data_IF_683770906729
#
_entry.id   IF_683770906729
#
_cell.length_a   1.000
_cell.length_b   1.000
_cell.length_c   1.000
_cell.angle_alpha   90.00
_cell.angle_beta   90.00
_cell.angle_gamma   90.00
#
_symmetry.space_group_name_H-M   'P 1'
#
loop_
_entity.id
_entity.type
_entity.pdbx_description
1 polymer ?
#
# COMPACT_ATOMS: atom_id res chain seq x y z
N UNK A 1 -19.27 -7.49 -31.52
CA UNK A 1 -18.13 -7.91 -30.15
C UNK A 1 -17.89 -6.91 -29.49
N UNK A 2 -16.93 -5.76 -29.88
CA UNK A 2 -16.34 -4.99 -29.79
C UNK A 2 -16.91 -3.35 -28.37
N UNK A 3 -18.43 -3.63 -29.40
CA UNK A 3 -18.96 -2.63 -28.58
C UNK A 3 -19.86 -3.15 -27.17
N UNK A 4 -20.22 -4.71 -27.32
CA UNK A 4 -21.12 -5.16 -26.30
C UNK A 4 -19.71 -5.21 -24.91
N UNK A 5 -18.33 -5.60 -25.12
CA UNK A 5 -17.16 -5.53 -24.20
C UNK A 5 -17.40 -4.19 -23.72
N UNK A 6 -17.55 -3.11 -24.77
CA UNK A 6 -17.11 -1.50 -24.16
C UNK A 6 -18.36 -1.43 -23.00
N UNK A 7 -19.78 -1.43 -23.51
CA UNK A 7 -21.17 -0.96 -22.90
C UNK A 7 -20.60 -2.13 -21.36
N UNK A 8 -20.45 -2.96 -21.56
CA UNK A 8 -20.47 -3.74 -20.01
C UNK A 8 -19.12 -3.44 -19.29
N UNK A 9 -17.69 -2.78 -20.20
CA UNK A 9 -17.05 -1.88 -19.16
C UNK A 9 -17.77 -0.59 -18.32
N UNK A 10 -18.07 0.03 -19.50
CA UNK A 10 -18.73 0.67 -19.07
C UNK A 10 -19.87 1.24 -18.29
N UNK A 11 -20.60 0.10 -18.36
CA UNK A 11 -21.75 0.16 -17.14
C UNK A 11 -20.65 -0.49 -15.56
N UNK A 12 -20.47 -1.22 -16.04
CA UNK A 12 -19.48 -1.27 -14.33
C UNK A 12 -18.45 -0.38 -14.11
N UNK A 13 -17.88 0.48 -14.59
CA UNK A 13 -17.49 1.72 -14.07
C UNK A 13 -18.34 2.61 -13.42
N UNK A 14 -19.65 2.72 -13.80
CA UNK A 14 -20.30 3.87 -13.07
C UNK A 14 -20.30 3.41 -11.45
N UNK A 15 -20.96 5.10 -10.62
CA UNK A 15 -20.44 5.13 -9.32
C UNK A 15 -21.14 4.12 -8.05
N UNK A 16 -22.20 3.78 -8.67
CA UNK A 16 -22.86 2.79 -8.11
C UNK A 16 -22.46 1.27 -7.81
N UNK A 17 -21.97 0.73 -9.45
CA UNK A 17 -21.45 -0.15 -9.58
C UNK A 17 -20.08 -0.77 -8.64
N UNK A 18 -18.76 0.51 -8.94
CA UNK A 18 -17.83 0.82 -8.16
C UNK A 18 -17.58 0.71 -7.03
N UNK A 19 -18.49 1.07 -6.36
CA UNK A 19 -18.79 1.71 -4.83
C UNK A 19 -19.49 -0.11 -4.28
N UNK A 20 -19.96 -0.20 -4.45
CA UNK A 20 -21.26 -1.53 -4.31
C UNK A 20 -20.59 -2.97 -4.42
N UNK A 21 -19.99 -3.43 -6.00
CA UNK A 21 -19.68 -4.32 -6.29
C UNK A 21 -18.42 -3.88 -6.60
N UNK A 22 -17.53 -3.94 -6.00
CA UNK A 22 -16.07 -3.79 -6.41
C UNK A 22 -15.61 -4.98 -7.23
N UNK A 23 -15.54 -6.16 -6.61
CA UNK A 23 -15.38 -7.19 -7.44
C UNK A 23 -15.43 -7.64 -9.28
N UNK A 24 -16.71 -7.21 -9.09
CA UNK A 24 -17.25 -7.26 -10.57
C UNK A 24 -16.84 -6.04 -11.62
N UNK A 25 -16.57 -4.68 -10.73
CA UNK A 25 -16.15 -3.82 -11.58
C UNK A 25 -14.45 -4.19 -12.18
N UNK A 26 -13.76 -4.72 -10.66
CA UNK A 26 -12.77 -5.03 -11.11
C UNK A 26 -12.80 -6.45 -12.87
N UNK A 27 -13.32 -6.73 -12.16
CA UNK A 27 -13.20 -8.28 -13.27
C UNK A 27 -13.64 -8.40 -14.79
N UNK A 28 -14.62 -7.40 -14.59
CA UNK A 28 -15.33 -6.76 -15.94
C UNK A 28 -14.16 -5.90 -16.80
N UNK A 29 -13.11 -5.03 -16.02
CA UNK A 29 -12.47 -4.19 -16.76
C UNK A 29 -10.90 -4.75 -17.15
N UNK A 30 -10.44 -6.25 -17.04
CA UNK A 30 -9.68 -7.03 -17.63
C UNK A 30 -10.32 -7.31 -19.07
N UNK A 31 -11.68 -7.51 -19.34
CA UNK A 31 -12.02 -7.12 -20.38
C UNK A 31 -11.84 -6.19 -21.46
N UNK A 32 -10.86 -5.49 -20.94
CA UNK A 32 -10.26 -4.07 -22.06
C UNK A 32 -9.41 -4.67 -23.04
N UNK A 33 -8.39 -6.14 -22.35
CA UNK A 33 -7.89 -7.10 -23.02
C UNK A 33 -8.72 -6.96 -24.57
N UNK A 34 -9.34 -8.22 -24.15
CA UNK A 34 -10.50 -8.17 -25.34
C UNK A 34 -11.08 -7.55 -25.76
N UNK A 35 -11.67 -5.99 -25.43
CA UNK A 35 -11.71 -4.98 -26.43
C UNK A 35 -10.85 -4.91 -27.26
N UNK A 36 -9.48 -4.27 -27.01
CA UNK A 36 -8.42 -4.28 -27.68
C UNK A 36 -8.35 -5.13 -28.59
N UNK A 37 -8.40 -6.80 -28.58
CA UNK A 37 -7.78 -7.65 -29.43
C UNK A 37 -9.09 -7.66 -30.96
N UNK A 38 -10.65 -7.11 -30.44
CA UNK A 38 -11.47 -6.94 -31.29
C UNK A 38 -11.90 -5.86 -32.29
N UNK A 39 -11.16 -4.62 -31.58
CA UNK A 39 -10.77 -3.07 -32.55
C UNK A 39 -9.61 -3.97 -33.49
N UNK A 40 -8.61 -4.14 -33.24
CA UNK A 40 -7.74 -5.35 -34.21
C UNK A 40 -8.26 -6.05 -34.64
N UNK A 41 -9.44 -6.43 -35.05
CA UNK A 41 -9.99 -7.07 -36.46
C UNK A 41 -10.78 -6.19 -36.79
N UNK A 42 -11.27 -5.08 -36.13
CA UNK A 42 -12.23 -4.06 -36.88
C UNK A 42 -11.78 -3.11 -38.00
N UNK A 43 -10.65 -2.53 -37.44
CA UNK A 43 -9.53 -1.99 -38.83
C UNK A 43 -8.17 -2.02 -38.18
N UNK A 44 -7.30 -2.28 -39.30
CA UNK A 44 -5.69 -2.49 -39.55
C UNK A 44 -5.30 -1.08 -38.67
N UNK A 45 -5.72 0.14 -38.80
CA UNK A 45 -5.20 1.09 -38.43
C UNK A 45 -5.18 0.94 -36.87
N UNK A 46 -5.97 0.06 -36.42
CA UNK A 46 -6.31 0.45 -34.61
C UNK A 46 -5.00 -0.66 -34.19
N UNK A 47 -3.92 -1.12 -34.89
CA UNK A 47 -2.96 -2.39 -34.30
C UNK A 47 -1.93 -1.40 -33.95
N UNK A 48 -1.67 -0.28 -34.73
CA UNK A 48 -0.66 0.59 -34.11
C UNK A 48 -0.98 1.54 -32.75
N UNK A 49 -2.19 1.72 -32.15
CA UNK A 49 -2.20 1.84 -31.15
C UNK A 49 -2.07 0.98 -29.76
N UNK A 50 -2.60 -0.60 -30.49
CA UNK A 50 -2.21 -1.64 -29.89
C UNK A 50 -0.91 -2.22 -29.24
N UNK A 51 0.06 -2.11 -30.48
CA UNK A 51 1.56 -2.10 -30.22
C UNK A 51 2.15 -1.36 -29.35
N UNK A 52 1.70 0.20 -29.44
CA UNK A 52 2.57 1.12 -28.66
C UNK A 52 1.64 0.75 -26.96
N UNK A 53 0.49 0.33 -27.08
CA UNK A 53 0.03 0.30 -25.87
C UNK A 53 0.52 -1.64 -24.64
N UNK A 54 0.78 -2.28 -25.77
CA UNK A 54 1.61 -3.17 -25.05
C UNK A 54 3.36 -3.09 -25.12
N UNK A 55 3.72 -2.01 -26.13
CA UNK A 55 5.24 -1.80 -25.63
C UNK A 55 5.38 -0.81 -24.54
N UNK A 56 4.43 0.04 -24.42
CA UNK A 56 4.37 0.74 -22.66
C UNK A 56 4.23 0.25 -21.74
N UNK A 57 3.19 -0.97 -21.59
CA UNK A 57 2.77 -1.84 -20.70
C UNK A 57 4.36 -3.02 -20.32
N UNK A 58 5.15 -3.41 -21.88
CA UNK A 58 5.67 -4.21 -21.31
C UNK A 58 6.78 -3.60 -20.53
N UNK A 59 7.25 -2.43 -21.52
CA UNK A 59 8.60 -1.46 -20.56
C UNK A 59 8.35 -1.08 -19.54
N UNK A 60 7.04 -1.22 -18.93
CA UNK A 60 6.69 -0.91 -17.55
C UNK A 60 7.01 -2.06 -16.79
N UNK A 61 6.84 -3.34 -16.56
CA UNK A 61 6.78 -4.53 -16.68
C UNK A 61 8.17 -4.77 -16.44
N UNK A 62 8.88 -4.77 -17.50
CA UNK A 62 10.34 -4.96 -17.50
C UNK A 62 10.99 -3.92 -16.58
N UNK A 63 10.87 -2.95 -16.79
CA UNK A 63 11.26 -1.71 -15.52
C UNK A 63 10.86 -2.05 -14.05
N UNK A 64 10.07 -2.83 -13.53
CA UNK A 64 9.50 -3.24 -12.56
C UNK A 64 10.01 -4.49 -11.97
N UNK A 65 10.57 -5.23 -13.16
CA UNK A 65 10.76 -6.49 -13.09
C UNK A 65 12.71 -6.30 -12.80
N UNK A 66 13.27 -5.54 -13.18
CA UNK A 66 14.58 -5.35 -12.89
C UNK A 66 14.93 -3.86 -11.57
N UNK A 67 14.04 -2.99 -11.54
CA UNK A 67 13.89 -2.15 -10.22
C UNK A 67 13.15 -2.39 -9.15
N UNK A 68 12.80 -3.63 -9.15
CA UNK A 68 11.66 -4.65 -8.17
C UNK A 68 12.49 -4.54 -6.82
N UNK A 69 12.23 -3.57 -6.04
CA UNK A 69 12.34 -4.30 -4.62
C UNK A 69 11.68 -5.30 -4.26
N UNK A 70 12.01 -6.60 -4.35
CA UNK A 70 11.65 -7.04 -2.86
C UNK A 70 10.13 -7.78 -3.32
N UNK A 71 9.28 -8.31 -4.18
CA UNK A 71 8.68 -9.22 -4.92
C UNK A 71 8.60 -10.84 -4.30
N UNK A 72 9.87 -10.92 -3.21
CA UNK A 72 9.88 -12.10 -2.62
C UNK A 72 9.14 -12.54 -1.50
N UNK A 73 8.37 -13.75 -1.68
CA UNK A 73 7.96 -13.78 -0.14
C UNK A 73 8.79 -13.72 1.07
N UNK A 74 8.44 -13.08 2.24
CA UNK A 74 8.97 -13.01 3.47
C UNK A 74 7.75 -13.47 4.72
N UNK A 75 8.48 -13.76 5.41
CA UNK A 75 8.09 -14.13 6.86
C UNK A 75 7.80 -12.71 7.76
N UNK A 76 6.43 -12.12 7.88
CA UNK A 76 5.81 -11.35 8.47
C UNK A 76 5.33 -11.84 9.43
N UNK A 77 6.39 -11.35 10.70
CA UNK A 77 5.53 -11.50 12.21
C UNK A 77 4.24 -10.86 12.35
N UNK A 78 3.36 -11.65 12.88
CA UNK A 78 1.91 -10.90 12.94
C UNK A 78 1.87 -10.91 14.64
N UNK A 79 1.47 -9.22 14.73
CA UNK A 79 0.89 -8.88 15.91
C UNK A 79 0.07 -8.13 16.24
N UNK A 80 -0.53 -8.99 17.05
CA UNK A 80 -2.02 -7.81 17.01
C UNK A 80 -1.90 -6.80 18.07
N UNK A 81 -2.35 -5.57 17.54
CA UNK A 81 -2.28 -4.51 18.32
C UNK A 81 -3.30 -4.13 19.34
N UNK A 82 -2.88 -3.28 20.49
CA UNK A 82 -4.52 -3.01 21.00
C UNK A 82 -5.57 -2.02 20.28
N UNK A 83 -6.32 -2.33 20.61
CA UNK A 83 -7.93 -1.63 19.58
C UNK A 83 -8.05 -2.23 19.12
N UNK A 84 -9.57 -2.13 18.36
CA UNK A 84 -10.43 -3.35 17.07
C UNK A 84 -10.00 -2.72 15.97
N UNK A 85 -10.53 -3.82 15.14
CA UNK A 85 -10.05 -3.59 13.72
C UNK A 85 -8.51 -3.15 13.58
N UNK A 86 -7.62 -3.37 13.86
CA UNK A 86 -6.09 -3.18 13.86
C UNK A 86 -5.16 -3.82 13.92
N UNK A 87 -4.42 -4.53 12.69
CA UNK A 87 -3.77 -5.36 12.26
C UNK A 87 -1.77 -5.04 12.19
N UNK A 88 -1.43 -5.42 13.16
CA UNK A 88 0.38 -4.62 12.61
C UNK A 88 1.06 -5.72 12.77
N UNK A 89 1.47 -5.56 11.34
CA UNK A 89 2.84 -6.31 10.36
C UNK A 89 3.89 -5.88 10.46
N UNK A 90 4.82 -6.76 10.93
CA UNK A 90 6.65 -6.55 10.76
C UNK A 90 7.00 -7.42 9.85
N UNK A 91 8.10 -7.09 9.09
CA UNK A 91 8.34 -7.92 8.72
C UNK A 91 10.41 -7.25 7.92
N UNK A 92 11.69 -7.93 7.80
CA UNK A 92 12.79 -7.47 7.74
C UNK A 92 12.70 -6.80 6.36
N UNK A 93 13.84 -5.85 6.89
CA UNK A 93 13.59 -4.47 5.92
C UNK A 93 14.68 -5.16 4.57
N UNK A 94 15.17 -6.32 4.89
CA UNK A 94 15.83 -7.17 4.17
C UNK A 94 15.26 -8.59 2.81
N UNK A 95 15.39 -7.65 1.61
CA UNK A 95 15.01 -9.09 0.57
C UNK A 95 16.01 -8.13 -0.62
N UNK A 96 17.03 -8.88 -0.69
CA UNK A 96 18.73 -8.87 -1.71
C UNK A 96 19.25 -6.80 -1.76
N UNK A 97 18.55 -6.09 -1.20
CA UNK A 97 18.95 -4.45 -1.17
C UNK A 97 19.07 -3.99 -0.36
N UNK A 98 19.75 -2.72 0.31
CA UNK A 98 19.85 -2.28 1.75
C UNK A 98 18.70 -1.01 1.36
N UNK A 99 17.16 -1.28 1.52
CA UNK A 99 16.23 -0.94 1.18
C UNK A 99 16.25 0.60 1.96
N UNK A 100 16.55 1.68 1.16
CA UNK A 100 16.56 2.90 2.25
C UNK A 100 15.34 3.04 1.91
N UNK A 101 14.55 3.89 2.86
CA UNK A 101 12.64 4.48 2.76
C UNK A 101 13.33 5.71 3.35
N UNK A 102 12.57 6.88 3.24
CA UNK A 102 12.10 7.89 4.07
C UNK A 102 10.98 7.71 5.28
N UNK A 103 11.00 8.50 5.92
CA UNK A 103 9.78 8.50 7.03
C UNK A 103 8.50 9.32 5.97
N UNK A 104 7.31 8.32 6.01
CA UNK A 104 5.97 8.94 5.16
C UNK A 104 5.91 8.18 4.11
N UNK A 105 6.92 7.46 3.28
CA UNK A 105 6.60 6.34 2.78
C UNK A 105 5.82 5.13 3.06
N UNK A 106 5.20 4.87 1.52
CA UNK A 106 4.43 3.82 1.68
C UNK A 106 4.90 2.21 1.24
N UNK A 107 4.43 1.02 1.38
CA UNK A 107 5.04 -0.28 1.04
C UNK A 107 3.35 -1.09 -0.24
N UNK A 108 3.54 -1.24 -1.01
CA UNK A 108 2.69 -2.50 -1.56
C UNK A 108 2.84 -3.60 -0.66
N UNK A 109 1.80 -4.86 -0.25
CA UNK A 109 1.79 -5.52 0.50
C UNK A 109 0.70 -6.28 -0.43
N UNK A 110 1.28 -8.07 -0.78
CA UNK A 110 0.51 -8.91 -0.74
C UNK A 110 0.39 -10.15 -0.23
N UNK A 111 -0.63 -11.05 0.50
CA UNK A 111 -0.97 -11.98 1.27
C UNK A 111 -1.54 -12.63 0.50
N UNK A 112 -0.33 -13.96 -0.17
CA UNK A 112 -0.90 -15.15 -0.95
C UNK A 112 -2.24 -15.81 -0.50
N UNK A 113 -1.86 -16.04 0.74
CA UNK A 113 -2.81 -17.12 1.43
C UNK A 113 -4.44 -16.17 1.31
N UNK A 114 -4.71 -15.21 1.04
CA UNK A 114 -6.03 -14.49 0.91
C UNK A 114 -6.34 -14.02 -0.61
N UNK A 115 -5.07 -13.46 -1.26
CA UNK A 115 -5.09 -13.19 -2.96
C UNK A 115 -3.84 -13.68 -3.33
N UNK A 116 -3.99 -13.89 -4.20
CA UNK A 116 -2.45 -14.07 -5.09
C UNK A 116 -2.26 -13.01 -5.95
N UNK A 117 -2.92 -11.96 -6.25
CA UNK A 117 -3.19 -11.26 -7.39
C UNK A 117 -3.10 -9.49 -6.63
N UNK A 118 -4.15 -9.61 -5.33
CA UNK A 118 -4.49 -8.03 -4.98
C UNK A 118 -3.32 -8.00 -3.83
N UNK A 119 -2.80 -6.15 -4.41
CA UNK A 119 -2.11 -5.70 -3.94
C UNK A 119 -2.42 -4.58 -3.17
N UNK A 120 -2.08 -4.23 -1.76
CA UNK A 120 -3.09 -3.11 -1.34
C UNK A 120 -1.66 -1.75 -0.74
N UNK A 121 -1.86 -0.57 -0.79
CA UNK A 121 -0.78 0.26 -0.40
C UNK A 121 -1.20 0.27 0.96
N UNK A 122 -0.23 0.43 1.91
CA UNK A 122 0.40 0.82 3.49
C UNK A 122 1.04 1.86 3.77
N UNK A 123 0.81 2.78 4.59
CA UNK A 123 1.87 3.71 5.16
C UNK A 123 3.00 3.25 5.95
N UNK A 124 4.30 3.18 6.00
CA UNK A 124 5.77 2.44 6.95
C UNK A 124 5.15 3.41 8.07
N UNK A 125 5.17 2.84 8.84
CA UNK A 125 5.08 3.48 10.70
C UNK A 125 5.67 3.55 11.29
N UNK A 126 7.02 2.19 10.80
CA UNK A 126 8.42 2.25 11.50
C UNK A 126 9.46 3.25 10.81
N UNK A 127 10.46 3.45 11.58
CA UNK A 127 11.07 4.43 11.31
C UNK A 127 12.65 3.98 10.19
N UNK A 128 13.22 4.76 9.45
CA UNK A 128 14.18 4.18 8.79
C UNK A 128 15.62 3.84 9.59
N UNK A 129 15.83 3.66 10.57
CA UNK A 129 16.70 3.06 11.66
C UNK A 129 16.38 1.77 12.12
N UNK A 130 14.94 1.60 12.40
CA UNK A 130 14.42 0.03 12.82
C UNK A 130 15.46 -0.75 11.84
N UNK A 131 15.14 -2.23 12.67
CA UNK A 131 15.58 -3.30 12.41
C UNK A 131 14.46 -4.05 11.11
N UNK A 132 13.21 -3.52 11.49
CA UNK A 132 12.00 -4.39 10.56
C UNK A 132 11.27 -2.75 9.65
N UNK A 133 10.75 -3.42 8.83
CA UNK A 133 9.06 -2.54 8.00
C UNK A 133 8.40 -2.57 9.10
N UNK A 134 7.66 -1.64 9.89
CA UNK A 134 6.17 -1.99 10.08
C UNK A 134 5.27 -1.64 9.44
N UNK A 135 4.02 -1.98 9.37
CA UNK A 135 2.63 -1.50 8.91
C UNK A 135 1.50 -1.49 9.78
N UNK A 136 0.45 -1.03 9.75
CA UNK A 136 -0.56 -0.79 10.61
C UNK A 136 -2.01 -0.74 9.41
N UNK A 137 -2.69 -1.99 9.34
CA UNK A 137 -3.63 -2.45 8.76
C UNK A 137 -4.92 -2.56 9.52
N UNK A 138 -5.72 -1.18 9.15
CA UNK A 138 -7.43 -1.63 9.44
C UNK A 138 -8.50 -1.92 8.64
N UNK A 139 -9.25 -2.65 9.51
CA UNK A 139 -10.18 -3.30 9.02
C UNK A 139 -11.10 -2.62 8.28
N UNK A 140 -11.19 -2.35 7.09
CA UNK A 140 -12.17 -1.13 6.41
C UNK A 140 -12.87 -1.78 5.12
N UNK A 141 -12.56 -3.19 4.50
CA UNK A 141 -12.81 -3.60 3.78
C UNK A 141 -13.18 -5.05 3.02
N UNK A 142 -13.83 -5.73 2.13
CA UNK A 142 -13.20 -6.77 2.04
C UNK A 142 -12.01 -7.53 2.37
N UNK A 143 -10.90 -7.02 1.77
CA UNK A 143 -9.95 -7.69 1.59
C UNK A 143 -8.97 -7.29 3.23
N UNK A 144 -9.20 -6.13 3.71
CA UNK A 144 -8.69 -6.07 5.21
C UNK A 144 -9.23 -6.85 6.35
N UNK A 145 -10.54 -7.10 6.26
CA UNK A 145 -11.42 -8.05 6.82
C UNK A 145 -11.12 -9.48 6.75
N UNK A 146 -10.48 -9.87 5.54
CA UNK A 146 -10.06 -10.87 5.64
C UNK A 146 -8.34 -10.92 6.67
N UNK A 147 -7.72 -10.03 5.66
CA UNK A 147 -6.56 -10.20 6.99
C UNK A 147 -6.76 -9.98 8.14
N UNK A 148 -8.05 -8.97 8.77
CA UNK A 148 -7.99 -9.46 10.37
C UNK A 148 -8.73 -10.88 10.71
N UNK A 149 -9.25 -11.47 10.50
CA UNK A 149 -10.00 -12.32 10.16
C UNK A 149 -9.17 -13.79 10.28
N UNK A 150 -7.93 -13.75 9.30
CA UNK A 150 -6.76 -14.66 9.27
C UNK A 150 -5.88 -14.35 10.56
N UNK A 151 -5.45 -13.33 10.91
CA UNK A 151 -4.74 -13.00 12.29
C UNK A 151 -5.07 -13.02 13.51
N UNK A 152 -6.65 -12.78 13.38
CA UNK A 152 -7.66 -13.52 14.70
C UNK A 152 -7.54 -14.94 14.81
N UNK A 153 -7.03 -15.71 13.50
CA UNK A 153 -7.40 -16.90 13.85
C UNK A 153 -5.91 -17.62 14.04
N UNK A 154 -5.29 -16.84 14.28
CA UNK A 154 -3.59 -17.13 14.38
C UNK A 154 -3.01 -17.04 15.99
N UNK A 155 -2.50 -17.48 16.27
CA UNK A 155 -1.46 -17.46 17.57
C UNK A 155 -0.54 -15.71 17.39
N UNK A 156 -0.32 -15.24 18.46
CA UNK A 156 0.48 -13.94 18.62
C UNK A 156 1.58 -14.32 18.38
N UNK A 157 2.55 -13.76 17.49
CA UNK A 157 3.64 -13.98 17.37
C UNK A 157 4.26 -15.00 16.44
N UNK A 158 2.61 -15.82 15.74
CA UNK A 158 3.19 -16.75 14.51
C UNK A 158 3.03 -15.57 13.49
N UNK A 159 3.98 -16.39 11.83
CA UNK A 159 4.44 -15.66 10.99
C UNK A 159 3.66 -16.05 9.85
N UNK A 160 2.85 -15.18 8.89
CA UNK A 160 2.62 -14.83 7.54
C UNK A 160 3.21 -14.77 6.43
N UNK A 161 3.41 -15.49 5.22
CA UNK A 161 4.36 -15.40 4.16
C UNK A 161 3.23 -14.29 3.32
N UNK A 162 4.12 -12.81 3.44
CA UNK A 162 3.78 -12.12 2.42
C UNK A 162 4.63 -11.29 1.26
N UNK A 163 4.17 -10.55 0.14
CA UNK A 163 5.00 -9.80 -0.53
C UNK A 163 5.24 -8.63 -0.55
N UNK A 164 6.02 -7.76 -0.37
CA UNK A 164 5.83 -6.48 0.33
C UNK A 164 6.72 -5.50 -1.50
N UNK A 165 6.14 -4.39 -1.68
CA UNK A 165 6.91 -4.11 -3.10
C UNK A 165 7.13 -2.08 -2.41
N UNK A 166 8.44 -1.97 -3.28
CA UNK A 166 8.31 -0.24 -2.69
C UNK A 166 9.76 -0.02 -1.83
N UNK A 167 10.02 0.47 -0.85
CA UNK A 167 9.20 1.54 -1.02
C UNK A 167 8.85 2.76 -1.77
N UNK A 168 7.05 3.21 -2.07
CA UNK A 168 6.84 3.95 -2.63
C UNK A 168 6.60 5.38 -2.19
N UNK A 169 6.08 6.45 -2.78
CA UNK A 169 6.23 8.09 -2.42
C UNK A 169 7.55 8.92 -2.10
N UNK A 170 6.79 10.09 -2.63
CA UNK A 170 8.49 10.74 -2.23
C UNK A 170 8.01 12.18 -1.44
N UNK A 171 7.76 11.86 -0.12
CA UNK A 171 7.37 12.81 0.59
C UNK A 171 8.43 13.51 1.03
N UNK A 172 9.32 15.16 0.22
CA UNK A 172 10.16 15.60 0.25
C UNK A 172 10.21 16.46 1.70
N UNK A 173 9.60 16.14 2.75
CA UNK A 173 9.29 17.22 4.07
C UNK A 173 10.79 16.91 4.45
N UNK A 174 11.20 17.91 4.48
CA UNK A 174 12.69 18.03 5.39
C UNK A 174 12.36 19.20 7.16
N UNK A 175 12.04 18.38 7.62
CA UNK A 175 11.23 18.95 8.62
C UNK A 175 12.21 19.21 9.71
N UNK A 176 13.24 18.29 9.45
CA UNK A 176 15.29 19.02 10.55
C UNK A 176 14.78 20.39 10.65
N UNK A 177 14.58 21.23 9.80
CA UNK A 177 14.99 22.47 9.53
C UNK A 177 14.10 23.64 10.14
N UNK A 178 13.26 22.77 11.13
CA UNK A 178 11.45 23.72 11.49
C UNK A 178 12.03 23.54 12.91
N UNK A 179 12.01 24.24 14.20
CA UNK A 179 11.85 24.28 14.93
C UNK A 179 10.75 23.39 15.94
N UNK A 180 9.51 23.67 15.23
CA UNK A 180 8.17 23.43 15.57
C UNK A 180 7.73 22.48 14.52
N UNK A 181 7.35 21.35 14.61
CA UNK A 181 6.84 20.48 13.96
C UNK A 181 4.96 19.91 14.36
N UNK A 182 4.20 20.12 13.26
CA UNK A 182 3.11 20.17 13.52
C UNK A 182 2.75 19.02 13.09
N UNK A 183 2.08 17.79 13.45
CA UNK A 183 1.69 16.76 12.93
C UNK A 183 0.05 16.72 12.67
N UNK A 184 -1.20 16.53 11.35
CA UNK A 184 -2.94 16.55 12.03
C UNK A 184 -2.75 15.25 11.23
N UNK A 185 -3.53 14.67 12.11
CA UNK A 185 -3.68 12.91 11.52
C UNK A 185 -5.08 13.20 11.26
N UNK A 186 -5.85 12.15 11.03
CA UNK A 186 -7.44 11.80 11.09
C UNK A 186 -7.41 10.38 11.20
N UNK A 187 -8.36 9.08 11.89
CA UNK A 187 -7.92 7.94 11.94
C UNK A 187 -7.00 7.33 11.94
N UNK A 188 -6.88 6.30 10.51
CA UNK A 188 -5.86 5.42 10.46
C UNK A 188 -4.59 6.35 9.55
N UNK A 189 -5.17 7.57 9.45
CA UNK A 189 -3.92 8.21 8.47
C UNK A 189 -2.45 8.91 9.39
N UNK A 190 -2.84 8.45 10.76
CA UNK A 190 -1.85 8.59 11.86
C UNK A 190 -0.36 7.73 11.51
N UNK A 191 -0.51 6.86 10.53
CA UNK A 191 0.54 6.22 10.37
C UNK A 191 1.65 6.28 9.99
N UNK A 192 1.78 7.11 8.74
CA UNK A 192 2.90 8.16 8.37
C UNK A 192 3.28 9.11 9.48
N UNK A 193 2.57 9.63 10.21
CA UNK A 193 3.24 10.64 11.32
C UNK A 193 4.19 9.66 12.44
N UNK A 194 3.63 8.20 12.69
CA UNK A 194 4.14 7.45 13.40
C UNK A 194 5.42 7.58 13.04
N UNK A 195 6.04 7.16 12.04
CA UNK A 195 7.53 6.37 11.01
C UNK A 195 8.55 8.34 11.52
N UNK A 196 7.55 9.18 10.71
CA UNK A 196 8.60 10.74 11.20
C UNK A 196 8.62 11.10 12.25
N UNK A 197 7.58 10.87 13.21
CA UNK A 197 8.01 10.78 15.05
C UNK A 197 8.72 10.36 15.72
N UNK A 198 8.94 8.80 15.51
CA UNK A 198 10.12 8.13 15.45
C UNK A 198 11.75 8.39 15.29
N UNK A 199 11.24 8.74 13.67
CA UNK A 199 12.35 9.46 13.24
C UNK A 199 13.03 10.84 14.00
N UNK A 200 12.00 11.12 14.27
CA UNK A 200 12.48 12.85 15.21
C UNK A 200 13.17 12.65 16.69
N UNK A 201 12.42 11.31 16.98
CA UNK A 201 13.12 11.11 18.68
C UNK A 201 14.62 10.36 18.30
N UNK A 202 15.01 9.74 17.47
CA UNK A 202 16.37 9.37 17.19
C UNK A 202 16.93 10.45 17.10
N UNK A 203 16.80 11.39 15.56
CA UNK A 203 17.70 12.55 15.12
C UNK A 203 18.07 13.26 16.87
N UNK A 204 17.06 13.69 17.38
CA UNK A 204 17.24 14.10 18.94
C UNK A 204 18.50 13.63 20.15
N UNK A 205 18.08 12.23 19.83
CA UNK A 205 19.48 11.96 20.62
C UNK A 205 20.84 12.27 19.98
N UNK A 206 21.05 12.00 18.82
CA UNK A 206 21.74 12.63 17.89
C UNK A 206 22.54 14.19 17.47
N UNK A 207 21.64 14.52 18.48
CA UNK A 207 22.12 16.26 18.53
C UNK A 207 21.91 16.32 16.72
N UNK A 208 21.21 15.79 15.67
CA UNK A 208 21.26 16.35 14.38
C UNK A 208 19.72 16.94 13.96
N UNK A 209 19.32 17.62 14.73
CA UNK A 209 17.78 18.00 14.71
C UNK A 209 17.74 19.59 15.63
N UNK A 210 16.79 20.59 14.93
CA UNK A 210 16.92 21.79 15.46
C UNK A 210 15.35 22.11 15.86
N UNK A 211 14.61 20.71 15.82
CA UNK A 211 13.24 20.56 16.70
C UNK A 211 13.34 20.38 18.00
N UNK A 212 12.75 21.54 18.46
CA UNK A 212 12.65 22.13 20.17
C UNK A 212 10.92 21.44 20.45
N UNK A 213 9.99 21.68 19.82
CA UNK A 213 8.50 21.71 19.68
C UNK A 213 7.74 20.23 18.78
N UNK A 214 7.35 19.73 19.19
CA UNK A 214 6.54 18.54 18.41
C UNK A 214 5.26 18.23 19.15
N UNK A 215 4.05 18.78 18.54
CA UNK A 215 2.44 18.98 18.40
C UNK A 215 1.96 17.92 17.82
N UNK A 216 1.20 16.88 18.43
CA UNK A 216 0.49 16.19 17.27
C UNK A 216 -0.57 16.48 17.43
N UNK A 217 -1.95 16.83 16.72
CA UNK A 217 -3.10 16.71 16.66
C UNK A 217 -3.80 15.39 16.22
N UNK A 218 -4.28 14.67 16.67
CA UNK A 218 -5.12 13.12 16.02
C UNK A 218 -6.54 13.07 16.37
N UNK A 219 -7.58 13.19 15.45
CA UNK A 219 -9.01 13.44 15.16
C UNK A 219 -8.83 11.80 14.79
N UNK A 220 -9.90 11.20 16.33
CA UNK A 220 -10.62 9.43 15.75
C UNK A 220 -12.09 9.76 16.24
N UNK A 221 -12.68 8.82 15.61
CA UNK A 221 -13.84 9.11 15.24
C UNK A 221 -14.61 8.17 17.11
N UNK A 222 -13.91 7.63 17.50
CA UNK A 222 -13.78 6.83 18.66
C UNK A 222 -13.05 6.66 19.56
N UNK A 223 -13.07 6.88 20.98
CA UNK A 223 -11.90 6.74 21.94
C UNK A 223 -10.95 5.41 21.69
N UNK A 224 -11.79 4.49 21.68
CA UNK A 224 -11.45 3.25 21.28
C UNK A 224 -10.21 3.12 20.26
N UNK A 225 -10.24 3.63 19.12
CA UNK A 225 -9.28 3.75 18.05
C UNK A 225 -8.23 4.34 18.67
N UNK A 226 -8.16 5.41 19.79
CA UNK A 226 -6.98 5.96 19.90
C UNK A 226 -6.14 5.33 20.45
N UNK A 227 -6.09 3.96 21.00
CA UNK A 227 -5.69 3.14 21.77
C UNK A 227 -4.24 2.34 20.87
N UNK A 228 -3.66 2.92 19.67
CA UNK A 228 -2.97 2.09 19.04
C UNK A 228 -1.40 2.25 19.39
#
# INVERSE_FOLDING_TARGET
MAGIVFILIFVSSLEWFRRNAWEFFAISHVLVIAYFIFCSFHTPKFLIYAYISVALVAFDLILRFFLGTSVLPVRSTVFRKRGPGIVQLRFPKRITKKVFYHPGQYVFINIPSISKLQWHPFSISSAPHDKEIEVNIRSLGNWTSKVEALVQSMGEGESIWIRADGPFGNLRLNYYRYKTVIFVAGGVGITPSLGMLRDIFDSRKKKRSRIARVIMIWAVPVEEEANW
#
